data_IF_147421576112
#
_entry.id   IF_147421576112
#
_cell.length_a   1.000
_cell.length_b   1.000
_cell.length_c   1.000
_cell.angle_alpha   90.00
_cell.angle_beta   90.00
_cell.angle_gamma   90.00
#
_symmetry.space_group_name_H-M   'P 1'
#
loop_
_entity.id
_entity.type
_entity.pdbx_description
1 polymer ?
#
# COMPACT_ATOMS: atom_id res chain seq x y z
N UNK A 1 2.11 -13.28 -2.29
CA UNK A 1 0.46 -12.84 -2.11
C UNK A 1 -0.39 -13.67 -1.85
N UNK A 2 -0.34 -15.01 -3.10
CA UNK A 2 -1.36 -16.02 -2.97
C UNK A 2 -1.10 -17.52 -1.72
N UNK A 3 -0.04 -17.27 -1.56
CA UNK A 3 0.60 -18.33 -0.19
C UNK A 3 -0.33 -17.69 0.88
N UNK A 4 -0.37 -16.21 0.91
CA UNK A 4 -0.31 -15.38 2.53
C UNK A 4 -1.81 -15.17 2.42
N UNK A 5 -2.86 -15.20 1.41
CA UNK A 5 -4.42 -15.57 1.28
C UNK A 5 -4.48 -14.24 0.94
N UNK A 6 -3.67 -13.04 0.45
CA UNK A 6 -3.87 -11.82 0.37
C UNK A 6 -4.55 -11.46 -0.72
N UNK A 7 -5.85 -10.71 -1.13
CA UNK A 7 -6.22 -9.90 -2.16
C UNK A 7 -5.55 -8.43 -2.96
N UNK A 8 -5.29 -7.73 -1.73
CA UNK A 8 -4.58 -6.73 -2.21
C UNK A 8 -3.53 -6.33 -1.30
N UNK A 9 -2.15 -6.33 -1.88
CA UNK A 9 -0.51 -6.44 -1.31
C UNK A 9 0.62 -5.46 -2.11
N UNK A 10 1.20 -5.32 -1.07
CA UNK A 10 2.23 -4.14 -1.70
C UNK A 10 3.66 -5.19 -1.16
N UNK A 11 5.06 -4.18 -1.72
CA UNK A 11 5.71 -4.91 -0.77
C UNK A 11 6.58 -3.83 -0.21
N UNK A 12 7.41 -4.47 0.73
CA UNK A 12 7.59 -3.39 1.99
C UNK A 12 8.82 -2.26 1.48
N UNK A 13 8.47 -1.05 1.90
CA UNK A 13 9.87 -0.09 2.04
C UNK A 13 11.00 -0.43 3.10
N UNK A 14 11.74 -0.66 2.17
CA UNK A 14 13.04 -0.46 3.16
C UNK A 14 12.90 0.71 4.15
N UNK A 15 13.33 1.25 5.34
CA UNK A 15 13.81 1.76 5.85
C UNK A 15 14.34 2.65 5.74
N UNK A 16 15.24 2.78 5.17
CA UNK A 16 16.28 3.35 4.30
C UNK A 16 16.01 4.36 2.89
N UNK A 17 14.41 4.14 2.40
CA UNK A 17 13.87 4.96 1.82
C UNK A 17 13.18 5.71 1.90
N UNK A 18 13.46 7.41 0.95
CA UNK A 18 13.05 8.63 1.36
C UNK A 18 12.02 8.77 0.86
N UNK A 19 11.06 9.67 1.62
CA UNK A 19 9.58 9.82 1.83
C UNK A 19 8.33 8.44 2.01
N UNK A 20 8.84 8.03 3.20
CA UNK A 20 7.72 7.33 3.94
C UNK A 20 6.58 8.20 4.97
N UNK A 21 5.24 7.94 4.15
CA UNK A 21 4.36 8.50 4.51
C UNK A 21 3.22 7.35 5.84
N UNK A 22 3.56 6.39 5.28
CA UNK A 22 2.44 5.52 6.10
C UNK A 22 3.47 4.21 7.12
N UNK A 23 3.38 4.18 8.45
CA UNK A 23 4.66 3.25 8.53
C UNK A 23 3.65 1.87 8.91
N UNK A 24 2.44 1.60 8.10
CA UNK A 24 2.77 0.08 7.47
C UNK A 24 3.05 -0.28 6.44
N UNK A 25 3.79 0.61 5.14
CA UNK A 25 4.27 0.17 4.42
C UNK A 25 6.05 -0.26 4.99
N UNK A 26 6.24 0.12 6.17
CA UNK A 26 7.70 -0.10 6.30
C UNK A 26 8.09 -1.55 6.78
N UNK A 27 9.15 -2.09 6.37
CA UNK A 27 9.49 -3.86 6.38
C UNK A 27 9.80 -3.85 8.21
N UNK A 28 9.40 -5.41 8.26
CA UNK A 28 9.76 -5.79 9.34
C UNK A 28 10.46 -6.81 8.71
N UNK A 29 11.86 -6.90 9.29
CA UNK A 29 12.66 -7.72 8.94
C UNK A 29 12.21 -9.19 9.34
N UNK A 30 12.28 -9.42 9.98
CA UNK A 30 11.85 -10.91 11.33
C UNK A 30 10.62 -11.47 10.41
N UNK A 31 9.70 -10.55 9.79
CA UNK A 31 8.43 -11.37 9.36
C UNK A 31 8.47 -11.45 7.61
N UNK A 32 7.66 -12.39 7.27
CA UNK A 32 7.36 -12.52 5.66
C UNK A 32 6.32 -11.80 5.69
N UNK A 33 5.04 -11.48 6.19
CA UNK A 33 4.26 -10.42 6.00
C UNK A 33 3.46 -9.68 6.94
N UNK A 34 3.58 -8.39 7.10
CA UNK A 34 2.81 -7.89 8.28
C UNK A 34 1.38 -7.16 7.12
N UNK A 35 0.09 -7.25 8.16
CA UNK A 35 -1.21 -6.71 8.31
C UNK A 35 -1.86 -5.49 8.84
N UNK A 36 -0.87 -5.81 9.90
CA UNK A 36 -1.35 -3.96 11.12
C UNK A 36 0.02 -3.75 11.20
N UNK A 37 -0.12 -2.33 12.05
CA UNK A 37 1.30 -1.70 12.65
C UNK A 37 0.54 -0.98 13.91
N UNK A 38 1.42 -1.19 14.60
CA UNK A 38 1.29 -0.81 16.23
C UNK A 38 2.35 0.54 16.52
N UNK A 39 1.49 1.90 16.63
CA UNK A 39 2.25 2.96 16.33
C UNK A 39 1.65 4.32 17.35
N UNK A 40 2.24 4.88 18.55
CA UNK A 40 1.46 5.43 19.17
C UNK A 40 2.21 7.21 19.17
N UNK A 41 3.03 7.17 18.14
CA UNK A 41 3.61 8.61 17.86
C UNK A 41 3.40 8.76 16.17
N UNK A 42 3.49 9.96 16.07
CA UNK A 42 2.58 10.26 14.95
C UNK A 42 1.20 10.91 14.95
N UNK A 43 1.07 11.54 13.48
CA UNK A 43 -0.99 12.21 13.40
C UNK A 43 -1.76 11.19 13.88
N UNK A 44 -1.09 9.73 13.19
CA UNK A 44 -2.20 8.71 13.36
C UNK A 44 -1.48 7.66 14.75
N UNK A 45 -2.63 7.52 15.41
CA UNK A 45 -2.55 6.28 16.62
C UNK A 45 -2.44 5.17 16.30
N UNK A 46 -2.15 4.03 16.60
CA UNK A 46 -2.69 2.73 15.96
C UNK A 46 -2.66 2.48 17.11
N UNK A 47 -3.72 1.69 17.85
CA UNK A 47 -3.81 0.99 18.99
C UNK A 47 -4.44 -0.79 18.90
N UNK A 48 -5.56 -0.93 19.67
CA UNK A 48 -5.84 -2.61 19.93
C UNK A 48 -7.15 -2.05 19.25
N UNK A 49 -8.34 -1.06 19.13
CA UNK A 49 -9.41 -0.65 18.66
C UNK A 49 -9.08 -0.53 17.26
N UNK A 50 -8.14 0.14 16.75
CA UNK A 50 -7.82 0.69 15.13
C UNK A 50 -7.76 -0.60 14.84
N UNK A 51 -8.79 -0.42 13.88
CA UNK A 51 -8.88 -1.32 12.66
C UNK A 51 -9.16 -0.82 11.46
N UNK A 52 -9.17 0.19 11.20
CA UNK A 52 -9.27 0.97 10.30
C UNK A 52 -7.92 1.23 9.51
N UNK A 53 -7.56 2.05 8.23
CA UNK A 53 -6.35 2.39 7.36
C UNK A 53 -5.99 3.65 8.21
N UNK A 54 -4.63 3.99 8.55
CA UNK A 54 -3.61 3.42 8.01
C UNK A 54 -3.35 2.22 8.79
N UNK A 55 -3.78 1.99 9.64
CA UNK A 55 -3.19 0.72 11.01
C UNK A 55 -3.54 -0.77 10.68
N UNK A 56 -4.17 -0.83 9.78
CA UNK A 56 -4.98 -2.14 9.24
C UNK A 56 -5.25 -2.08 8.44
N UNK A 57 -5.37 -3.28 7.61
CA UNK A 57 -5.75 -3.23 6.10
C UNK A 57 -5.97 -2.54 5.11
N UNK A 58 -4.21 -2.16 4.89
CA UNK A 58 -4.08 -0.25 4.17
C UNK A 58 -2.89 -1.00 2.92
N UNK A 59 -2.60 -0.55 2.26
CA UNK A 59 -1.72 -0.57 1.00
C UNK A 59 -1.44 1.28 0.59
N UNK A 60 -0.09 1.40 0.18
CA UNK A 60 -0.33 2.64 -0.07
C UNK A 60 -0.14 2.48 -2.15
N UNK A 61 -0.55 3.49 -2.56
CA UNK A 61 -0.73 3.72 -3.89
C UNK A 61 0.28 3.54 -4.94
N UNK A 62 1.64 3.15 -4.65
CA UNK A 62 2.42 3.20 -5.08
C UNK A 62 3.29 2.03 -5.84
N UNK A 63 2.86 0.70 -5.07
CA UNK A 63 3.11 -0.22 -5.43
C UNK A 63 1.95 -1.43 -5.13
N UNK A 64 0.69 -1.21 -5.41
CA UNK A 64 -0.23 -2.10 -4.77
C UNK A 64 -0.26 -3.04 -6.07
N UNK A 65 -0.97 -5.03 -5.60
CA UNK A 65 -0.84 -5.68 -6.25
C UNK A 65 -2.34 -6.33 -6.14
N UNK A 66 -2.76 -6.13 -7.04
CA UNK A 66 -4.26 -7.30 -7.03
C UNK A 66 -4.51 -8.14 -7.68
N UNK A 67 -5.42 -9.16 -6.69
CA UNK A 67 -5.70 -10.28 -7.36
C UNK A 67 -6.08 -10.00 -8.51
N UNK A 68 -7.32 -10.68 -9.56
CA UNK A 68 -8.16 -10.48 -10.75
C UNK A 68 -9.64 -9.49 -10.21
N UNK A 69 -10.15 -9.79 -9.02
CA UNK A 69 -11.05 -9.49 -8.37
C UNK A 69 -11.00 -8.15 -7.78
N UNK A 70 -10.29 -8.28 -6.87
CA UNK A 70 -9.84 -6.88 -6.49
C UNK A 70 -9.71 -6.24 -7.54
N UNK A 71 -8.84 -6.14 -8.49
CA UNK A 71 -8.08 -5.48 -9.69
C UNK A 71 -9.39 -5.01 -10.09
N UNK A 72 -10.52 -5.35 -10.45
CA UNK A 72 -11.98 -5.32 -11.16
C UNK A 72 -12.69 -4.23 -10.40
N UNK A 73 -12.74 -4.13 -9.10
CA UNK A 73 -13.15 -3.66 -8.26
C UNK A 73 -12.77 -2.07 -7.87
N UNK A 74 -11.17 -2.15 -7.67
CA UNK A 74 -10.38 -0.95 -7.38
C UNK A 74 -10.39 -0.13 -8.84
N UNK A 75 -10.44 -0.58 -10.15
CA UNK A 75 -10.51 -0.33 -11.49
C UNK A 75 -12.09 0.85 -11.34
N UNK A 76 -13.20 0.32 -10.90
CA UNK A 76 -14.68 0.63 -10.87
C UNK A 76 -14.34 1.49 -9.79
N UNK A 77 -13.49 1.70 -8.88
CA UNK A 77 -13.27 2.83 -7.80
C UNK A 77 -12.78 4.02 -8.57
N UNK A 78 -11.27 4.17 -9.36
CA UNK A 78 -10.65 4.73 -9.65
C UNK A 78 -11.35 5.25 -10.57
N UNK A 79 -12.18 5.01 -11.73
CA UNK A 79 -12.95 5.71 -12.83
C UNK A 79 -14.09 6.46 -12.02
N UNK A 80 -14.54 5.69 -10.91
CA UNK A 80 -15.81 6.99 -10.16
C UNK A 80 -15.11 7.98 -9.37
N UNK A 81 -13.76 7.72 -9.00
CA UNK A 81 -13.43 9.11 -7.69
C UNK A 81 -12.25 9.93 -8.45
N UNK A 82 -12.02 9.74 -10.15
CA UNK A 82 -10.98 10.12 -10.55
C UNK A 82 -10.91 12.07 -10.44
N UNK A 83 -11.38 12.63 -9.67
CA UNK A 83 -11.10 14.17 -9.15
C UNK A 83 -9.93 14.59 -8.19
N UNK A 84 -9.57 13.85 -7.40
CA UNK A 84 -8.70 14.30 -6.20
C UNK A 84 -7.51 13.31 -6.00
N UNK A 85 -7.43 12.57 -6.09
CA UNK A 85 -6.25 10.99 -6.11
C UNK A 85 -5.82 10.75 -5.03
N UNK A 86 -6.25 11.67 -4.04
CA UNK A 86 -5.62 12.11 -2.78
C UNK A 86 -7.11 11.17 -1.93
N UNK A 87 -6.08 10.20 -0.92
CA UNK A 87 -7.24 9.68 -0.58
C UNK A 87 -7.66 8.33 -0.80
N UNK A 88 -7.30 7.97 -1.83
CA UNK A 88 -7.50 6.58 -2.68
C UNK A 88 -7.35 5.29 -2.12
N UNK A 89 -6.22 5.71 -1.72
CA UNK A 89 -5.44 4.29 -0.76
C UNK A 89 -6.36 3.73 0.50
N UNK A 90 -6.73 4.88 0.99
CA UNK A 90 -7.98 4.44 2.22
C UNK A 90 -8.92 3.60 1.64
N UNK A 91 -9.46 3.60 0.25
CA UNK A 91 -10.12 2.85 -0.13
C UNK A 91 -10.20 1.63 -1.02
N UNK A 92 -9.06 1.41 -1.44
CA UNK A 92 -8.92 0.31 -1.92
C UNK A 92 -8.75 -1.10 -1.00
N UNK A 93 -8.62 -1.24 0.35
CA UNK A 93 -8.89 -2.11 1.48
C UNK A 93 -10.40 -2.52 0.93
N UNK A 94 -11.70 -1.85 -0.05
CA UNK A 94 -12.76 -2.34 0.42
C UNK A 94 -12.60 -3.21 -0.90
N UNK A 95 -11.78 -3.89 -1.75
CA UNK A 95 -12.06 -4.04 -2.83
C UNK A 95 -11.09 -5.58 -2.29
N UNK A 96 -10.72 -5.76 -1.34
CA UNK A 96 -10.36 -7.00 -0.72
C UNK A 96 -11.42 -7.90 -0.43
N UNK A 97 -12.47 -7.35 -0.06
CA UNK A 97 -13.76 -8.25 0.50
C UNK A 97 -14.85 -8.95 -0.19
N UNK A 98 -14.80 -8.43 -1.56
CA UNK A 98 -15.88 -8.86 -2.45
C UNK A 98 -15.26 -10.26 -3.45
N UNK A 99 -15.72 -11.17 -3.65
CA UNK A 99 -15.67 -12.22 -3.98
C UNK A 99 -16.90 -12.79 -4.30
N UNK A 100 -17.78 -12.27 -6.18
CA UNK A 100 -18.81 -12.77 -6.46
C UNK A 100 -20.19 -12.31 -6.05
N UNK A 101 -20.08 -10.85 -5.24
CA UNK A 101 -21.20 -10.37 -4.71
C UNK A 101 -21.34 -10.82 -3.57
N UNK A 102 -20.77 -11.60 -2.15
CA UNK A 102 -20.78 -11.60 -1.40
C UNK A 102 -19.46 -11.38 -0.49
N UNK A 103 -19.57 -10.27 0.75
CA UNK A 103 -18.63 -9.81 1.30
C UNK A 103 -18.16 -11.06 2.10
N UNK A 104 -16.63 -11.22 1.90
CA UNK A 104 -16.13 -12.22 2.53
C UNK A 104 -14.97 -11.71 2.63
N UNK A 105 -14.56 -11.91 4.26
CA UNK A 105 -13.13 -11.25 4.71
C UNK A 105 -12.81 -9.95 4.64
N UNK A 106 -12.82 -9.65 6.02
CA UNK A 106 -11.97 -8.15 6.61
C UNK A 106 -10.87 -8.23 6.15
N UNK A 107 -10.83 -6.58 5.43
CA UNK A 107 -9.59 -6.66 4.66
C UNK A 107 -8.55 -6.28 5.73
N UNK A 108 -8.72 -6.65 7.17
CA UNK A 108 -7.43 -7.06 8.01
C UNK A 108 -6.53 -7.86 7.67
N UNK A 109 -7.49 -8.89 7.02
CA UNK A 109 -6.57 -10.26 6.86
C UNK A 109 -6.47 -10.29 5.11
N UNK A 110 -7.25 -9.40 4.38
CA UNK A 110 -6.72 -9.74 3.19
C UNK A 110 -5.45 -8.43 2.52
N UNK A 111 -5.79 -7.81 3.05
CA UNK A 111 -4.47 -6.56 2.50
C UNK A 111 -3.24 -6.65 3.69
N UNK A 112 -2.68 -6.73 3.11
CA UNK A 112 -0.82 -6.72 3.70
C UNK A 112 0.25 -6.20 2.98
N UNK A 113 1.43 -5.95 3.97
CA UNK A 113 2.70 -5.95 2.85
C UNK A 113 3.37 -7.00 3.72
N UNK A 114 4.30 -7.63 2.03
CA UNK A 114 4.87 -8.46 2.34
C UNK A 114 6.38 -7.95 2.41
N UNK A 115 6.83 -8.16 3.81
CA UNK A 115 8.56 -8.03 4.08
C UNK A 115 9.31 -8.60 3.93
N UNK A 116 8.86 -10.19 3.46
CA UNK A 116 10.01 -10.61 2.50
C UNK A 116 10.46 -10.05 1.10
N UNK A 117 9.51 -9.36 0.39
CA UNK A 117 9.63 -8.96 -1.00
C UNK A 117 9.62 -7.14 -0.13
N UNK A 118 10.93 -6.84 -0.66
CA UNK A 118 11.21 -5.48 -0.24
C UNK A 118 11.50 -4.60 -1.55
N UNK A 119 11.41 -3.32 -1.30
CA UNK A 119 11.90 -1.89 -2.38
C UNK A 119 12.36 -1.03 -1.45
N UNK A 120 13.46 -0.29 -2.46
CA UNK A 120 13.65 1.37 -1.38
C UNK A 120 12.99 2.11 -2.31
N UNK A 121 12.27 3.15 -1.88
CA UNK A 121 11.63 3.87 -3.06
C UNK A 121 12.78 5.34 -2.60
N UNK A 122 12.67 6.23 -3.86
CA UNK A 122 13.61 7.75 -3.99
C UNK A 122 12.67 8.60 -4.00
N UNK A 123 11.46 8.71 -3.43
CA UNK A 123 11.08 9.86 -3.37
C UNK A 123 10.39 10.81 -5.02
N UNK A 124 11.29 10.54 -5.81
CA UNK A 124 11.41 10.97 -6.93
C UNK A 124 10.05 10.70 -8.06
N UNK A 125 9.22 11.92 -8.05
CA UNK A 125 8.03 12.72 -8.90
C UNK A 125 8.67 12.21 -9.75
N UNK A 126 7.76 11.60 -10.43
CA UNK A 126 7.38 10.60 -11.60
C UNK A 126 6.56 12.06 -12.71
N UNK A 127 5.48 12.75 -11.76
CA UNK A 127 4.60 13.57 -12.54
C UNK A 127 4.35 14.81 -11.67
N UNK A 128 4.58 16.04 -12.22
CA UNK A 128 5.14 17.50 -11.74
C UNK A 128 6.32 17.87 -11.85
N UNK A 129 5.89 19.52 -12.27
CA UNK A 129 7.32 20.15 -13.25
C UNK A 129 8.37 20.40 -12.12
N UNK A 130 9.12 19.72 -11.39
CA UNK A 130 10.09 20.19 -10.37
C UNK A 130 11.27 20.08 -11.35
N UNK A 131 12.00 20.93 -11.22
CA UNK A 131 13.42 21.27 -11.77
C UNK A 131 14.12 20.05 -11.02
N UNK A 132 15.22 19.31 -11.58
CA UNK A 132 16.17 18.53 -10.62
C UNK A 132 17.03 19.35 -9.59
N UNK A 133 16.85 19.07 -8.63
CA UNK A 133 17.90 19.82 -7.14
C UNK A 133 18.91 18.31 -7.19
N UNK A 134 20.23 18.11 -8.52
CA UNK A 134 21.16 17.33 -8.21
C UNK A 134 21.20 16.13 -7.42
N UNK A 135 21.12 14.98 -7.98
CA UNK A 135 21.97 14.13 -7.75
C UNK A 135 21.31 12.51 -8.39
N UNK A 136 21.50 12.79 -9.67
CA UNK A 136 20.77 11.37 -10.78
C UNK A 136 21.52 10.59 -10.69
N UNK A 137 21.75 9.76 -10.39
CA UNK A 137 22.59 8.57 -10.61
C UNK A 137 21.83 7.76 -11.36
N UNK A 138 22.43 7.71 -12.54
CA UNK A 138 21.29 6.94 -13.85
C UNK A 138 21.08 5.46 -13.76
N UNK A 139 20.06 5.27 -13.32
CA UNK A 139 19.38 3.91 -12.69
C UNK A 139 18.30 3.82 -13.76
N UNK A 140 18.04 2.64 -14.58
CA UNK A 140 17.05 3.24 -15.31
C UNK A 140 15.67 2.32 -14.34
N UNK A 141 14.64 3.48 -14.64
CA UNK A 141 13.44 3.66 -14.05
C UNK A 141 12.61 2.23 -14.98
N UNK A 142 12.19 1.43 -14.27
CA UNK A 142 11.32 0.84 -14.76
C UNK A 142 10.08 1.39 -14.67
N UNK A 143 9.69 1.52 -15.93
CA UNK A 143 8.04 1.82 -15.97
C UNK A 143 7.51 0.68 -16.31
N UNK A 144 6.58 0.25 -15.22
CA UNK A 144 6.07 -0.47 -15.39
C UNK A 144 4.29 0.11 -15.19
#
# INVERSE_FOLDING_TARGET
>A
MKSEGLEISQPALDPNSTDIHHRITIRKRMKKVHRRVWDLRGSVKCSNISEGPPCTGFVEGMAPVFSRSAWRCTWHLIQNDLVHGWGMDMKLGYCAQKKRGILQGDRSKKVGVIDSEFIVHQGIQTLGGGSPSAKKVIGFAFFF
#
